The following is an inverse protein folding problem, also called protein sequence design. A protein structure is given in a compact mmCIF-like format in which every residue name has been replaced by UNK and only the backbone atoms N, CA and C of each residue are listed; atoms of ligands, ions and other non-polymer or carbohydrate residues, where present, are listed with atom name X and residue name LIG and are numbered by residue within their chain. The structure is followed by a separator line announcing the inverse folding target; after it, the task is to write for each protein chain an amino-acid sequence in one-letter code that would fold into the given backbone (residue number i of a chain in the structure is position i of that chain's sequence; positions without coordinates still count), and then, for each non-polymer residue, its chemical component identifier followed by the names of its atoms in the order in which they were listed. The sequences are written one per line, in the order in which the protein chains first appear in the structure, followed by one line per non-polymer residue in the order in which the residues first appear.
data_IF_701307596775
#
_entry.id   IF_701307596775
#
_cell.length_a   1.000
_cell.length_b   1.000
_cell.length_c   1.000
_cell.angle_alpha   90.00
_cell.angle_beta   90.00
_cell.angle_gamma   90.00
#
_symmetry.space_group_name_H-M   'P 1'
#
loop_
_entity.id
_entity.type
_entity.pdbx_description
1 polymer ?
#
# COMPACT_ATOMS: atom_id res chain seq x y z
N UNK A 1 39.80 14.55 -6.95
CA UNK A 1 39.84 13.50 -5.98
C UNK A 1 39.06 12.57 -5.58
N UNK A 2 38.38 11.77 -5.44
CA UNK A 2 37.28 10.54 -4.98
C UNK A 2 37.16 11.08 -3.53
N UNK A 3 36.35 11.20 -2.89
CA UNK A 3 35.48 11.64 -1.73
C UNK A 3 35.33 10.28 -1.15
N UNK A 4 35.82 9.79 -0.04
CA UNK A 4 35.34 8.39 0.20
C UNK A 4 34.38 9.24 1.49
N UNK A 5 32.97 8.53 0.38
CA UNK A 5 31.63 8.92 1.27
C UNK A 5 31.52 7.58 2.19
N UNK A 6 31.40 8.08 3.34
CA UNK A 6 31.47 7.52 4.58
C UNK A 6 30.18 6.95 5.09
N UNK A 7 29.23 6.46 5.15
CA UNK A 7 27.84 6.53 5.50
C UNK A 7 27.76 7.07 7.01
N UNK A 8 26.85 7.87 7.19
CA UNK A 8 27.04 8.84 8.38
C UNK A 8 25.65 8.13 9.13
N UNK A 9 24.66 7.71 8.59
CA UNK A 9 23.63 7.25 9.09
C UNK A 9 23.13 6.02 8.14
N UNK A 10 22.70 4.94 9.07
CA UNK A 10 21.74 3.51 8.02
C UNK A 10 20.51 4.34 7.97
N UNK A 11 19.53 3.96 7.06
CA UNK A 11 18.33 3.99 6.15
C UNK A 11 17.81 2.99 7.27
N UNK A 12 17.17 3.83 8.09
CA UNK A 12 16.62 2.48 8.96
C UNK A 12 15.00 2.60 8.46
N UNK A 13 15.05 0.97 8.03
CA UNK A 13 13.62 0.52 7.24
C UNK A 13 12.97 -0.87 7.85
N UNK A 14 11.45 -0.71 8.27
CA UNK A 14 11.13 -1.47 8.71
C UNK A 14 11.08 -2.88 7.94
N UNK A 15 10.94 -4.22 8.27
CA UNK A 15 10.69 -5.80 7.11
C UNK A 15 9.57 -5.61 6.87
N UNK A 16 9.06 -5.70 5.62
CA UNK A 16 7.39 -5.69 5.20
C UNK A 16 7.18 -6.68 6.50
N UNK A 17 7.80 -8.33 6.65
CA UNK A 17 6.98 -9.19 7.24
C UNK A 17 7.10 -8.91 9.00
N UNK A 18 7.39 -7.96 8.99
CA UNK A 18 7.76 -7.40 10.99
C UNK A 18 6.57 -6.48 10.65
N UNK A 19 6.35 -5.64 9.95
CA UNK A 19 5.16 -4.57 10.03
C UNK A 19 3.81 -5.57 9.67
N UNK A 20 3.72 -6.28 8.97
CA UNK A 20 2.81 -6.81 8.87
C UNK A 20 2.24 -8.09 9.92
N UNK A 21 3.33 -8.79 10.63
CA UNK A 21 3.03 -9.25 11.66
C UNK A 21 2.29 -8.35 13.06
N UNK A 22 3.17 -7.06 13.15
CA UNK A 22 2.77 -6.24 14.14
C UNK A 22 1.08 -5.72 13.70
N UNK A 23 0.66 -5.29 12.40
CA UNK A 23 -0.14 -5.49 12.18
C UNK A 23 -1.42 -6.29 12.68
N UNK A 24 -1.33 -7.30 11.90
CA UNK A 24 -2.16 -8.87 12.42
C UNK A 24 -2.12 -8.91 13.71
N UNK A 25 -1.21 -8.31 14.48
CA UNK A 25 -1.19 -8.55 16.37
C UNK A 25 -2.09 -7.55 17.17
N UNK A 26 -2.10 -6.43 16.18
CA UNK A 26 -3.02 -5.19 16.96
C UNK A 26 -4.41 -5.83 17.34
N UNK A 27 -4.79 -5.59 18.69
CA UNK A 27 -5.76 -6.13 19.11
C UNK A 27 -7.19 -5.34 18.42
N UNK A 28 -7.80 -6.51 18.04
CA UNK A 28 -9.15 -5.30 17.21
C UNK A 28 -8.88 -5.86 16.00
N UNK A 29 -7.86 -5.82 15.48
CA UNK A 29 -7.27 -6.13 13.61
C UNK A 29 -8.54 -6.70 12.93
N UNK A 30 -8.66 -8.12 13.35
CA UNK A 30 -9.35 -9.33 12.49
C UNK A 30 -10.48 -8.93 12.67
N UNK A 31 -11.11 -8.59 13.47
CA UNK A 31 -13.00 -7.87 13.75
C UNK A 31 -12.83 -6.73 12.66
N UNK A 32 -11.93 -5.78 12.94
CA UNK A 32 -12.53 -4.64 11.84
C UNK A 32 -12.44 -5.14 10.70
N UNK A 33 -11.32 -6.27 10.26
CA UNK A 33 -11.01 -6.38 8.54
C UNK A 33 -12.08 -7.51 8.47
N UNK A 34 -12.94 -8.33 9.67
CA UNK A 34 -13.91 -9.06 9.01
C UNK A 34 -15.01 -8.20 8.99
N UNK A 35 -15.84 -7.35 9.98
CA UNK A 35 -16.76 -6.25 9.33
C UNK A 35 -16.83 -6.11 8.10
N UNK A 36 -15.74 -4.90 7.99
CA UNK A 36 -15.25 -4.58 6.44
C UNK A 36 -15.74 -5.57 5.36
N UNK A 37 -15.08 -6.46 5.71
CA UNK A 37 -15.39 -7.57 4.43
C UNK A 37 -16.87 -8.15 4.26
N UNK A 38 -17.87 -7.88 5.59
CA UNK A 38 -19.05 -8.65 5.44
C UNK A 38 -20.20 -7.12 4.90
N UNK A 39 -19.56 -5.59 5.31
CA UNK A 39 -20.34 -4.58 4.70
C UNK A 39 -20.44 -4.59 3.28
N UNK A 40 -19.78 -5.39 2.56
CA UNK A 40 -19.69 -5.18 0.72
C UNK A 40 -20.06 -6.40 0.42
N UNK A 41 -20.95 -6.93 1.05
CA UNK A 41 -21.92 -7.96 0.82
C UNK A 41 -23.13 -7.74 1.04
N UNK A 42 -23.40 -6.82 1.57
CA UNK A 42 -24.86 -6.13 1.72
C UNK A 42 -25.42 -5.57 0.20
N UNK A 43 -26.53 -6.12 -0.30
CA UNK A 43 -27.23 -5.16 -1.62
C UNK A 43 -27.45 -4.46 -1.56
N UNK A 44 -27.74 -3.44 -2.72
CA UNK A 44 -28.68 -2.24 -2.31
C UNK A 44 -27.97 -0.84 -1.86
N UNK A 45 -27.00 -0.83 -1.10
CA UNK A 45 -25.99 -0.05 -0.77
C UNK A 45 -25.34 1.31 -1.39
N UNK A 46 -25.15 2.43 -1.35
CA UNK A 46 -24.41 2.90 -2.02
C UNK A 46 -23.16 2.53 -2.66
N UNK A 47 -22.72 1.90 -3.72
CA UNK A 47 -20.93 1.74 -3.66
C UNK A 47 -19.84 3.26 -3.06
N UNK A 48 -19.43 2.66 -1.97
CA UNK A 48 -18.95 3.67 -1.80
C UNK A 48 -17.20 3.60 -1.58
N UNK A 49 -16.83 2.15 -1.64
CA UNK A 49 -15.69 1.43 -1.87
C UNK A 49 -15.30 0.98 -2.96
N UNK A 50 -13.73 1.01 -2.84
CA UNK A 50 -12.87 0.10 -3.89
C UNK A 50 -13.43 -1.57 -4.32
N UNK A 51 -14.06 -1.96 -3.09
CA UNK A 51 -14.47 -3.22 -2.81
C UNK A 51 -15.88 -3.31 -3.48
N UNK A 52 -16.82 -2.23 -3.53
CA UNK A 52 -18.01 -2.66 -4.68
C UNK A 52 -17.77 -3.05 -6.07
N UNK A 53 -16.62 -3.12 -6.51
CA UNK A 53 -16.23 -2.83 -8.11
C UNK A 53 -16.43 -4.42 -8.47
N UNK A 54 -17.25 -4.83 -9.40
CA UNK A 54 -17.47 -6.16 -9.89
C UNK A 54 -15.80 -6.80 -10.05
N UNK A 55 -14.39 -6.09 -10.27
CA UNK A 55 -13.27 -6.62 -10.68
C UNK A 55 -13.05 -7.46 -9.42
N UNK A 56 -13.56 -6.91 -8.17
CA UNK A 56 -12.88 -7.29 -6.88
C UNK A 56 -13.74 -8.69 -6.44
N UNK A 57 -14.62 -8.36 -6.37
CA UNK A 57 -16.16 -9.68 -6.35
C UNK A 57 -15.41 -10.56 -7.00
N UNK A 58 -15.53 -10.85 -8.63
CA UNK A 58 -14.59 -11.60 -9.07
C UNK A 58 -13.22 -11.86 -9.42
N UNK A 59 -12.63 -11.16 -8.55
CA UNK A 59 -10.73 -11.62 -8.83
C UNK A 59 -10.48 -13.01 -7.99
N UNK A 60 -9.88 -13.49 -8.52
CA UNK A 60 -9.58 -15.04 -7.74
C UNK A 60 -7.85 -14.73 -7.18
N UNK A 61 -7.43 -13.85 -7.77
CA UNK A 61 -5.48 -13.65 -7.67
C UNK A 61 -4.70 -14.33 -8.49
N UNK A 62 -5.69 -15.47 -9.44
CA UNK A 62 -4.75 -16.34 -10.16
C UNK A 62 -5.22 -16.55 -11.67
N UNK A 63 -4.64 -16.74 -12.19
CA UNK A 63 -4.84 -16.82 -13.85
C UNK A 63 -5.75 -17.82 -14.03
N UNK A 64 -6.30 -19.18 -12.98
CA UNK A 64 -7.14 -19.91 -12.95
C UNK A 64 -8.65 -19.06 -12.33
N UNK A 65 -9.86 -19.29 -13.28
CA UNK A 65 -11.32 -19.05 -13.22
C UNK A 65 -11.87 -19.92 -11.93
N UNK A 66 -11.12 -20.79 -11.95
CA UNK A 66 -11.72 -21.51 -11.10
C UNK A 66 -11.18 -21.83 -9.53
N UNK A 67 -10.58 -20.99 -9.04
CA UNK A 67 -9.74 -20.52 -7.93
C UNK A 67 -10.45 -19.72 -7.12
N UNK A 68 -10.90 -20.17 -5.79
CA UNK A 68 -11.31 -19.09 -5.08
C UNK A 68 -11.66 -17.63 -5.09
N UNK A 69 -12.39 -17.23 -4.92
CA UNK A 69 -12.55 -15.71 -5.06
C UNK A 69 -11.50 -15.76 -4.03
N UNK A 70 -10.36 -14.09 -4.26
CA UNK A 70 -10.19 -13.76 -3.12
C UNK A 70 -10.44 -12.95 -1.88
N UNK A 71 -11.56 -13.12 -2.61
CA UNK A 71 -12.28 -12.20 -0.76
C UNK A 71 -13.08 -13.04 -0.56
N UNK A 72 -13.17 -14.19 -0.49
CA UNK A 72 -13.14 -15.41 0.51
C UNK A 72 -12.10 -16.15 1.15
N UNK A 73 -10.95 -15.82 0.55
CA UNK A 73 -9.54 -16.66 1.45
C UNK A 73 -9.68 -16.01 2.78
N UNK A 74 -9.42 -16.72 4.00
CA UNK A 74 -9.25 -15.85 5.18
C UNK A 74 -7.88 -15.71 5.12
N UNK A 75 -7.39 -14.42 5.62
CA UNK A 75 -6.84 -14.03 5.81
C UNK A 75 -5.95 -13.10 4.61
N UNK A 76 -6.57 -13.61 3.78
CA UNK A 76 -5.76 -12.44 2.13
C UNK A 76 -6.30 -10.99 2.52
N UNK A 77 -4.77 -10.34 2.41
CA UNK A 77 -4.86 -8.86 2.16
C UNK A 77 -4.49 -8.20 1.12
N UNK A 78 -4.81 -7.15 0.51
CA UNK A 78 -4.69 -6.81 -0.34
C UNK A 78 -4.29 -5.56 0.09
N UNK A 79 -3.53 -4.41 -1.18
CA UNK A 79 -2.61 -3.62 -0.75
C UNK A 79 -2.68 -2.26 -2.09
N UNK A 80 -2.89 -1.64 -1.79
CA UNK A 80 -3.00 -0.31 -2.86
C UNK A 80 -1.07 -0.12 -2.31
N UNK A 81 -0.55 0.24 -3.85
CA UNK A 81 1.02 0.91 -3.95
C UNK A 81 0.60 2.94 -4.21
N UNK A 82 0.66 3.67 -3.20
CA UNK A 82 1.07 4.68 -3.50
C UNK A 82 2.47 5.50 -3.80
N UNK A 83 2.38 6.46 -4.34
CA UNK A 83 3.72 6.67 -5.03
C UNK A 83 3.65 8.30 -4.94
N UNK A 84 4.02 9.08 -4.04
CA UNK A 84 3.45 10.57 -4.18
C UNK A 84 4.99 11.25 -4.05
N UNK A 85 5.63 12.42 -5.16
CA UNK A 85 6.63 12.56 -5.23
C UNK A 85 6.62 13.90 -4.46
N UNK A 86 7.61 14.26 -3.92
CA UNK A 86 7.78 15.31 -2.96
C UNK A 86 8.85 16.21 -4.06
N UNK A 87 8.81 17.62 -4.15
CA UNK A 87 10.33 18.27 -4.54
C UNK A 87 11.25 18.67 -3.27
N UNK A 88 12.49 18.23 -3.13
CA UNK A 88 12.99 18.25 -1.98
C UNK A 88 13.78 19.70 -1.79
N UNK A 89 13.85 20.46 -2.33
CA UNK A 89 13.86 21.81 -2.63
C UNK A 89 13.52 22.51 -3.65
N UNK A 90 11.86 22.60 -3.33
CA UNK A 90 11.29 23.48 -3.49
C UNK A 90 10.32 23.33 -4.53
N UNK A 91 10.05 24.76 -5.11
CA UNK A 91 8.97 24.67 -6.53
C UNK A 91 10.01 24.89 -7.91
N UNK A 92 11.06 24.85 -8.20
CA UNK A 92 12.55 24.83 -9.00
C UNK A 92 12.87 24.07 -10.05
N UNK A 93 13.03 22.81 -9.42
CA UNK A 93 14.07 21.47 -9.95
C UNK A 93 13.28 20.51 -9.63
N UNK A 94 12.55 19.92 -10.69
CA UNK A 94 12.70 18.16 -11.18
C UNK A 94 13.51 17.76 -10.79
N UNK A 95 14.78 17.64 -10.82
CA UNK A 95 15.23 16.96 -10.54
C UNK A 95 15.85 16.19 -9.20
N UNK A 96 15.15 16.82 -8.29
CA UNK A 96 15.59 16.21 -7.37
C UNK A 96 14.28 16.23 -6.38
N UNK A 97 13.44 15.12 -7.25
CA UNK A 97 11.99 14.46 -6.51
C UNK A 97 12.46 13.33 -5.88
N UNK A 98 12.11 13.11 -4.68
CA UNK A 98 12.02 11.56 -3.95
C UNK A 98 10.32 11.28 -3.90
N UNK A 99 10.12 10.06 -3.91
CA UNK A 99 8.61 9.43 -3.54
C UNK A 99 9.22 8.63 -2.99
N UNK A 100 8.33 8.42 -1.93
CA UNK A 100 8.03 6.78 -0.70
C UNK A 100 6.78 6.08 -1.61
N UNK A 101 7.52 4.99 -1.75
CA UNK A 101 6.63 3.84 -2.02
C UNK A 101 5.68 3.56 -0.45
N UNK A 102 4.07 3.68 -0.40
CA UNK A 102 3.50 3.71 0.46
C UNK A 102 2.70 2.22 -0.24
N UNK A 103 2.71 1.30 0.97
CA UNK A 103 1.47 0.57 0.83
C UNK A 103 0.57 0.33 2.07
N UNK A 104 -1.11 0.77 1.70
CA UNK A 104 -2.19 0.52 2.27
C UNK A 104 -2.88 -0.51 2.15
N UNK A 105 -2.75 -0.98 3.22
CA UNK A 105 -4.20 -2.16 3.71
C UNK A 105 -5.37 -1.67 3.25
N UNK A 106 -5.88 -2.65 1.97
CA UNK A 106 -6.96 -2.44 1.39
C UNK A 106 -8.25 -2.92 1.72
N UNK A 107 -7.98 -4.07 2.74
CA UNK A 107 -9.11 -4.30 3.82
C UNK A 107 -9.32 -3.68 5.15
N UNK A 108 -9.00 -2.53 4.94
CA UNK A 108 -9.42 -1.39 6.11
C UNK A 108 -10.68 -0.81 5.40
N UNK A 109 -11.37 0.00 6.43
CA UNK A 109 -12.37 0.92 5.64
C UNK A 109 -11.71 1.93 5.31
N UNK A 110 -12.21 2.32 4.20
CA UNK A 110 -11.87 4.09 4.46
C UNK A 110 -11.32 4.86 4.85
N UNK A 111 -12.10 5.24 6.12
CA UNK A 111 -11.51 6.03 6.95
C UNK A 111 -10.36 5.66 8.15
N UNK A 112 -10.15 4.31 7.90
CA UNK A 112 -9.08 3.62 8.69
C UNK A 112 -7.41 3.39 7.59
N UNK A 113 -7.37 3.56 6.59
CA UNK A 113 -6.45 3.18 5.61
C UNK A 113 -5.66 4.24 5.48
N UNK A 114 -5.59 5.36 6.06
CA UNK A 114 -4.59 6.75 5.83
C UNK A 114 -4.22 6.60 7.58
N UNK A 115 -4.40 6.16 8.59
CA UNK A 115 -4.11 6.75 9.71
C UNK A 115 -2.68 6.47 9.95
N UNK A 116 -1.70 6.84 10.60
CA UNK A 116 -0.47 6.76 10.84
C UNK A 116 0.32 5.13 11.09
N UNK A 117 -0.79 4.80 11.76
CA UNK A 117 0.07 3.56 11.81
C UNK A 117 -0.56 1.55 10.87
N UNK A 118 -1.45 2.41 10.00
CA UNK A 118 -2.12 1.42 8.93
C UNK A 118 -1.01 1.24 7.45
N UNK A 119 -0.42 2.70 7.57
CA UNK A 119 0.12 1.99 6.10
C UNK A 119 1.82 1.88 6.64
N UNK A 120 2.89 1.00 5.48
CA UNK A 120 3.91 0.81 5.05
C UNK A 120 4.81 1.59 4.27
N UNK A 121 5.91 2.29 4.81
CA UNK A 121 6.51 2.60 3.73
C UNK A 121 7.77 1.92 3.34
N UNK A 122 7.52 0.81 1.98
CA UNK A 122 7.98 -0.17 1.56
C UNK A 122 9.78 0.18 0.80
N UNK A 123 9.55 1.45 0.33
CA UNK A 123 10.68 2.27 0.05
C UNK A 123 10.94 3.87 -0.48
N UNK A 124 11.75 4.07 -1.12
CA UNK A 124 11.83 5.76 -1.46
C UNK A 124 12.70 5.50 -2.85
N UNK A 125 12.10 5.92 -3.85
CA UNK A 125 12.16 6.39 -5.17
C UNK A 125 13.21 7.88 -5.37
N UNK A 126 14.49 7.70 -5.77
CA UNK A 126 15.15 8.87 -6.30
C UNK A 126 14.22 9.29 -7.48
N UNK A 127 14.20 10.65 -7.75
CA UNK A 127 13.78 11.38 -8.92
C UNK A 127 14.18 10.64 -10.32
N UNK A 128 13.37 9.82 -10.92
CA UNK A 128 13.90 9.33 -12.11
C UNK A 128 14.71 10.23 -12.97
N UNK A 129 16.20 10.05 -13.68
CA UNK A 129 16.42 10.94 -14.59
C UNK A 129 15.68 10.73 -15.68
N UNK A 130 15.33 12.26 -16.65
CA UNK A 130 14.32 11.71 -17.40
C UNK A 130 15.17 11.31 -19.13
N UNK A 131 15.07 10.08 -19.42
CA UNK A 131 15.87 9.80 -20.34
C UNK A 131 15.62 10.82 -21.62
N UNK A 132 17.26 10.79 -22.21
CA UNK A 132 18.04 11.80 -23.10
C UNK A 132 16.93 11.25 -24.18
N UNK A 133 15.97 12.12 -25.11
CA UNK A 133 15.91 11.60 -26.00
C UNK A 133 17.57 11.53 -26.74
N UNK A 134 17.38 10.41 -27.71
CA UNK A 134 18.80 10.51 -28.32
C UNK A 134 18.85 11.13 -29.71
#
# INVERSE_FOLDING_TARGET
MKQNLIPTKHFIHQKFKNCIARFLQRAGIMEILHQHQQSQIAEGSPKCDIWDGLVWRLFTGTRNINDPLFMSITGALAFSIDVDWLNTHGKSTRLASIGPIILICLNLSPSERLEPEDFYVAGIIHGLKEPTAL
#
